data_IF_964619219609
#
_entry.id   IF_964619219609
#
_cell.length_a   1.000
_cell.length_b   1.000
_cell.length_c   1.000
_cell.angle_alpha   90.00
_cell.angle_beta   90.00
_cell.angle_gamma   90.00
#
_symmetry.space_group_name_H-M   'P 1'
#
loop_
_entity.id
_entity.type
_entity.pdbx_description
1 polymer ?
#
# COMPACT_ATOMS: atom_id res chain seq x y z
N UNK A 1 14.63 -12.40 5.80
CA UNK A 1 15.24 -12.91 7.00
C UNK A 1 15.39 -11.46 7.38
N UNK A 2 16.08 -10.41 6.59
CA UNK A 2 15.94 -9.10 7.51
C UNK A 2 14.74 -8.51 8.28
N UNK A 3 13.60 -8.58 7.41
CA UNK A 3 12.28 -7.66 7.61
C UNK A 3 11.88 -8.79 8.80
N UNK A 4 11.96 -10.13 9.61
CA UNK A 4 11.94 -10.56 10.45
C UNK A 4 12.28 -10.54 11.89
N UNK A 5 13.89 -10.04 11.28
CA UNK A 5 14.50 -9.60 12.41
C UNK A 5 14.51 -8.63 12.93
N UNK A 6 14.30 -7.51 12.20
CA UNK A 6 13.42 -6.10 12.37
C UNK A 6 12.26 -6.43 13.49
N UNK A 7 11.30 -7.11 13.35
CA UNK A 7 10.07 -7.07 13.87
C UNK A 7 10.67 -8.29 15.34
N UNK A 8 11.90 -8.77 15.24
CA UNK A 8 12.20 -9.11 16.50
C UNK A 8 13.01 -8.64 17.61
N UNK A 9 13.93 -7.29 17.12
CA UNK A 9 14.35 -6.41 17.29
C UNK A 9 13.63 -5.06 18.20
N UNK A 10 12.59 -4.75 17.51
CA UNK A 10 11.37 -3.95 17.59
C UNK A 10 10.35 -4.65 18.75
N UNK A 11 10.00 -6.10 19.00
CA UNK A 11 9.58 -6.36 19.71
C UNK A 11 10.66 -6.56 21.27
N UNK A 12 11.68 -6.57 21.62
CA UNK A 12 12.64 -6.56 22.22
C UNK A 12 13.18 -5.72 22.87
N UNK A 13 12.62 -4.63 22.29
CA UNK A 13 12.91 -3.12 22.59
C UNK A 13 11.51 -2.73 23.07
N UNK A 14 9.79 -2.92 22.67
CA UNK A 14 9.31 -2.76 23.47
C UNK A 14 8.98 -2.96 24.39
N UNK A 15 9.38 -4.81 25.02
CA UNK A 15 9.77 -5.24 25.71
C UNK A 15 10.15 -4.51 27.11
N UNK A 16 11.05 -4.20 26.71
CA UNK A 16 12.65 -3.15 27.55
C UNK A 16 12.26 -1.83 28.26
N UNK A 17 11.06 -1.17 27.19
CA UNK A 17 10.68 0.21 27.63
C UNK A 17 9.75 0.16 28.00
N UNK A 18 8.95 -1.04 28.29
CA UNK A 18 7.88 -1.67 29.26
C UNK A 18 8.29 -1.53 30.97
N UNK A 19 9.79 -2.57 30.65
CA UNK A 19 10.46 -2.50 31.80
C UNK A 19 11.01 -1.80 32.71
N UNK A 20 11.35 -0.52 31.98
CA UNK A 20 12.18 0.68 32.04
C UNK A 20 11.12 1.42 31.99
N UNK A 21 9.80 1.55 31.59
CA UNK A 21 8.73 2.44 32.55
C UNK A 21 8.67 2.22 33.83
N UNK A 22 8.27 0.78 33.93
CA UNK A 22 7.72 0.16 35.20
C UNK A 22 8.66 0.48 36.18
N UNK A 23 9.59 -0.01 36.07
CA UNK A 23 11.21 0.63 36.83
C UNK A 23 10.98 1.92 37.53
N UNK A 24 10.55 3.20 36.59
CA UNK A 24 10.67 4.18 37.16
C UNK A 24 9.20 5.04 38.08
N UNK A 25 8.28 3.84 37.64
CA UNK A 25 6.96 3.86 38.54
C UNK A 25 7.12 3.30 40.15
N UNK A 26 7.88 1.99 40.23
CA UNK A 26 7.78 1.52 41.26
C UNK A 26 9.30 1.62 42.16
N UNK A 27 9.99 1.99 41.52
CA UNK A 27 11.75 2.44 42.12
C UNK A 27 12.47 3.90 41.32
N UNK A 28 11.95 4.80 41.91
CA UNK A 28 12.03 6.08 40.87
C UNK A 28 13.56 6.16 41.25
N UNK A 29 13.84 6.18 42.05
CA UNK A 29 15.50 6.28 43.14
C UNK A 29 16.41 5.65 41.86
N UNK A 30 16.51 4.56 42.03
CA UNK A 30 17.21 3.13 41.49
C UNK A 30 16.94 3.28 39.78
N UNK A 31 15.67 3.56 39.53
CA UNK A 31 15.54 4.33 37.78
C UNK A 31 16.61 5.22 37.29
N UNK A 32 16.69 6.38 38.23
CA UNK A 32 17.04 7.15 37.88
C UNK A 32 18.80 7.10 38.00
N UNK A 33 19.37 6.51 38.78
CA UNK A 33 20.14 5.96 38.96
C UNK A 33 20.93 5.27 37.98
N UNK A 34 20.16 3.90 37.25
CA UNK A 34 20.79 3.16 36.00
C UNK A 34 20.50 4.05 34.79
N UNK A 35 19.85 4.39 34.72
CA UNK A 35 19.31 5.86 33.49
C UNK A 35 20.78 6.82 33.53
N UNK A 36 21.51 6.36 34.49
CA UNK A 36 23.12 7.78 34.61
C UNK A 36 22.47 9.31 35.43
N UNK A 37 21.51 9.68 35.88
CA UNK A 37 21.68 10.68 36.42
C UNK A 37 21.35 10.43 37.75
N UNK A 38 21.66 11.65 38.79
CA UNK A 38 21.46 11.47 39.90
C UNK A 38 21.01 13.29 40.69
N UNK A 39 20.08 13.55 41.14
CA UNK A 39 19.47 14.36 41.65
C UNK A 39 18.93 14.11 42.73
N UNK A 40 18.98 15.51 44.34
CA UNK A 40 18.34 15.54 45.36
C UNK A 40 16.66 16.03 44.76
N UNK A 41 16.04 14.71 44.75
CA UNK A 41 14.12 15.25 44.46
C UNK A 41 13.35 15.55 46.00
N UNK A 42 14.12 15.64 46.79
CA UNK A 42 13.78 16.20 48.19
C UNK A 42 12.41 15.34 48.61
N UNK A 43 11.97 14.20 48.00
CA UNK A 43 10.89 13.21 47.91
C UNK A 43 10.38 13.47 46.67
N UNK A 44 10.46 14.20 45.99
CA UNK A 44 9.34 14.38 45.10
C UNK A 44 9.54 13.70 43.48
N UNK A 45 8.90 12.79 43.30
CA UNK A 45 9.17 11.67 41.85
C UNK A 45 8.23 11.76 40.90
N UNK A 46 7.66 13.29 40.88
CA UNK A 46 6.46 13.81 39.90
C UNK A 46 7.57 13.29 38.45
N UNK A 47 8.59 13.82 38.29
CA UNK A 47 9.25 14.28 36.99
C UNK A 47 9.99 12.21 36.33
N UNK A 48 9.64 11.25 36.96
CA UNK A 48 10.44 10.20 36.85
C UNK A 48 9.20 9.08 37.05
N UNK A 49 7.79 9.66 37.70
CA UNK A 49 6.70 9.46 37.13
C UNK A 49 6.10 9.46 35.38
N UNK A 50 6.49 10.96 35.11
CA UNK A 50 6.00 11.34 33.87
C UNK A 50 7.07 10.66 32.73
N UNK A 51 8.47 10.40 33.14
CA UNK A 51 9.01 9.61 32.29
C UNK A 51 8.38 7.74 32.31
N UNK A 52 8.23 7.25 33.47
CA UNK A 52 7.86 6.22 33.47
C UNK A 52 6.60 5.80 32.71
N UNK A 53 5.59 6.37 33.05
CA UNK A 53 4.38 6.70 31.79
C UNK A 53 4.82 6.82 30.08
N UNK A 54 5.00 7.40 30.16
CA UNK A 54 5.89 7.89 28.36
C UNK A 54 6.76 6.86 27.72
N UNK A 55 7.85 6.15 28.54
CA UNK A 55 8.46 4.55 28.19
C UNK A 55 6.93 3.54 28.19
N UNK A 56 6.35 3.47 29.45
CA UNK A 56 5.51 2.35 28.96
C UNK A 56 4.48 2.70 27.77
N UNK A 57 4.30 3.65 27.31
CA UNK A 57 3.37 4.31 26.02
C UNK A 57 4.19 3.67 24.97
N UNK A 58 5.43 4.32 24.83
CA UNK A 58 6.40 3.92 23.81
C UNK A 58 6.47 2.25 23.49
N UNK A 59 6.65 1.76 24.86
CA UNK A 59 7.04 0.25 24.39
C UNK A 59 5.62 -0.10 23.76
N UNK A 60 4.19 -0.31 25.13
CA UNK A 60 3.21 -0.97 24.17
C UNK A 60 3.00 -0.37 22.86
N UNK A 61 2.99 1.06 22.22
CA UNK A 61 3.22 1.35 21.11
C UNK A 61 3.53 0.58 20.06
N UNK A 62 5.06 0.27 20.09
CA UNK A 62 5.70 -0.46 19.34
C UNK A 62 5.18 -2.14 18.85
N UNK A 63 4.82 -2.93 20.38
CA UNK A 63 4.38 -3.90 20.62
C UNK A 63 3.24 -4.43 19.82
N UNK A 64 2.42 -3.38 19.94
CA UNK A 64 0.87 -3.16 19.03
C UNK A 64 1.09 -3.28 17.83
N UNK A 65 2.26 -2.15 17.38
CA UNK A 65 2.42 -1.92 16.23
C UNK A 65 3.11 -3.25 15.06
N UNK A 66 4.24 -4.06 16.26
CA UNK A 66 4.61 -5.25 15.59
C UNK A 66 3.55 -6.70 15.83
N UNK A 67 2.41 -6.57 16.39
CA UNK A 67 1.24 -7.50 17.20
C UNK A 67 0.62 -7.68 15.34
N UNK A 68 0.40 -6.14 15.15
CA UNK A 68 -0.88 -5.78 14.14
C UNK A 68 0.24 -5.74 12.93
N UNK A 69 1.30 -5.95 12.91
CA UNK A 69 1.78 -6.21 11.72
C UNK A 69 2.64 -4.57 10.86
N UNK A 70 2.46 -3.62 11.04
CA UNK A 70 2.09 -2.44 10.30
C UNK A 70 3.30 -1.95 10.15
N UNK A 71 4.29 -2.36 9.22
CA UNK A 71 5.88 -2.53 8.35
C UNK A 71 5.71 -0.89 8.54
N UNK A 72 5.29 -0.24 7.67
CA UNK A 72 5.53 1.16 7.85
C UNK A 72 5.60 2.41 9.17
N UNK A 73 4.47 1.82 9.26
CA UNK A 73 4.08 2.76 10.93
C UNK A 73 5.67 2.54 11.80
N UNK A 74 5.68 1.28 11.63
CA UNK A 74 6.27 0.51 12.59
C UNK A 74 8.10 1.38 12.27
N UNK A 75 8.37 1.19 11.08
CA UNK A 75 9.82 2.11 10.51
C UNK A 75 9.76 3.47 10.71
N UNK A 76 8.49 4.42 10.64
CA UNK A 76 8.18 5.57 10.63
C UNK A 76 8.43 5.95 12.33
N UNK A 77 7.96 5.03 12.94
CA UNK A 77 7.96 5.57 14.69
C UNK A 77 8.98 5.07 15.31
N UNK A 78 9.73 4.13 14.90
CA UNK A 78 11.22 3.79 15.23
C UNK A 78 12.26 4.95 14.78
N UNK A 79 11.86 5.24 12.98
CA UNK A 79 12.99 6.83 13.17
C UNK A 79 12.90 7.92 13.67
N UNK A 80 11.11 8.37 14.10
CA UNK A 80 10.83 9.45 14.94
C UNK A 80 11.33 9.19 15.90
N UNK A 81 11.39 8.12 16.99
CA UNK A 81 11.47 7.82 17.98
C UNK A 81 12.90 8.15 18.42
N UNK A 82 13.77 8.15 17.64
CA UNK A 82 15.27 8.42 17.56
C UNK A 82 15.90 10.01 18.43
N UNK A 83 14.65 10.79 18.31
CA UNK A 83 14.81 12.10 19.37
C UNK A 83 14.78 11.76 20.82
N UNK A 84 14.35 10.50 20.88
CA UNK A 84 13.96 10.50 22.49
C UNK A 84 15.49 9.95 22.76
N UNK A 85 15.94 8.58 22.65
CA UNK A 85 17.33 8.23 22.99
C UNK A 85 18.42 9.60 22.90
N UNK A 86 18.27 10.11 21.70
CA UNK A 86 19.25 11.55 21.19
C UNK A 86 19.66 12.16 22.27
N UNK A 87 18.19 12.46 22.57
CA UNK A 87 17.93 13.75 23.96
C UNK A 87 18.74 13.02 25.09
N UNK A 88 18.28 11.83 25.70
CA UNK A 88 18.37 11.44 26.75
C UNK A 88 19.84 10.87 26.61
N UNK A 89 20.58 10.73 25.91
CA UNK A 89 22.25 10.52 25.60
C UNK A 89 22.74 11.90 25.79
N UNK A 90 22.50 13.21 24.93
CA UNK A 90 22.65 14.13 24.93
C UNK A 90 22.81 15.15 26.86
N UNK A 91 21.81 14.73 27.49
CA UNK A 91 21.29 14.82 29.41
C UNK A 91 22.33 14.39 29.87
N UNK A 92 22.42 12.64 29.85
CA UNK A 92 23.24 11.89 30.61
C UNK A 92 24.21 11.99 30.25
N UNK A 93 24.93 12.72 29.11
CA UNK A 93 26.45 12.98 29.18
C UNK A 93 26.89 14.73 29.33
N UNK A 94 25.56 15.74 29.20
CA UNK A 94 25.96 16.94 29.47
C UNK A 94 25.91 16.98 31.10
N UNK A 95 25.24 16.15 31.79
CA UNK A 95 25.42 16.00 33.76
C UNK A 95 26.66 15.35 33.97
N UNK A 96 26.83 14.54 33.74
CA UNK A 96 28.10 13.73 34.09
C UNK A 96 29.45 13.36 33.25
N UNK A 97 29.69 13.92 31.88
CA UNK A 97 30.73 14.27 31.13
C UNK A 97 31.41 13.02 30.66
N UNK A 98 31.83 12.09 31.93
CA UNK A 98 32.49 10.80 31.72
C UNK A 98 31.68 9.48 31.82
N UNK A 99 30.73 9.26 32.10
CA UNK A 99 29.34 8.60 32.51
C UNK A 99 29.13 7.59 31.22
N UNK A 100 30.09 6.89 30.56
CA UNK A 100 30.16 6.34 29.36
C UNK A 100 29.48 5.08 29.53
N UNK A 101 29.63 4.60 31.12
CA UNK A 101 28.87 2.97 31.20
C UNK A 101 27.10 3.36 31.08
N UNK A 102 26.93 4.38 31.50
CA UNK A 102 25.27 4.36 31.36
C UNK A 102 24.85 4.90 29.95
N UNK A 103 25.87 5.98 29.18
CA UNK A 103 25.52 6.52 28.32
C UNK A 103 25.73 5.40 26.82
N UNK A 104 25.95 3.98 27.02
CA UNK A 104 26.09 3.89 26.13
C UNK A 104 24.69 2.31 25.83
N UNK A 105 23.81 2.59 27.07
CA UNK A 105 22.47 2.06 26.47
C UNK A 105 21.69 3.16 25.89
N UNK A 106 21.61 4.21 25.41
CA UNK A 106 21.66 5.51 25.16
C UNK A 106 21.47 5.57 23.60
N UNK A 107 23.00 5.31 23.29
CA UNK A 107 23.44 5.30 21.74
C UNK A 107 23.15 3.66 21.33
N UNK A 108 22.93 2.58 22.08
CA UNK A 108 22.67 1.50 21.04
C UNK A 108 20.94 1.72 21.15
N UNK A 109 19.83 1.89 22.05
CA UNK A 109 18.69 2.48 21.38
C UNK A 109 18.79 3.20 19.97
N UNK A 110 19.66 4.61 19.73
CA UNK A 110 19.80 5.58 18.84
C UNK A 110 20.31 4.49 17.84
N UNK A 111 20.98 3.48 17.73
CA UNK A 111 21.95 2.47 16.32
C UNK A 111 20.48 1.48 16.42
N UNK A 112 19.84 1.30 16.99
CA UNK A 112 18.56 0.35 17.01
C UNK A 112 17.76 0.99 16.42
N UNK A 113 17.14 2.21 16.41
CA UNK A 113 16.06 2.91 15.79
C UNK A 113 16.30 3.86 14.15
N UNK A 114 18.05 4.03 14.56
CA UNK A 114 18.22 4.70 12.87
C UNK A 114 18.22 3.65 12.25
N UNK A 115 18.93 2.35 12.31
CA UNK A 115 19.03 0.92 11.16
C UNK A 115 17.94 0.18 11.29
N UNK A 116 16.98 0.13 12.29
CA UNK A 116 15.88 -0.61 11.95
C UNK A 116 14.68 -0.10 11.17
N UNK A 117 14.64 1.27 11.56
CA UNK A 117 13.40 2.04 10.94
C UNK A 117 13.93 2.25 9.09
N UNK A 118 14.75 2.73 9.15
CA UNK A 118 14.92 3.02 7.31
C UNK A 118 15.02 1.55 6.73
N UNK A 119 15.46 0.28 7.35
CA UNK A 119 15.43 -1.19 7.00
C UNK A 119 13.81 -1.58 6.76
N UNK A 120 13.30 -1.04 7.43
CA UNK A 120 11.47 -1.69 7.66
C UNK A 120 11.03 -0.67 6.48
N UNK A 121 11.69 0.71 6.07
CA UNK A 121 11.11 1.65 5.41
C UNK A 121 11.09 1.30 4.11
N UNK A 122 12.92 0.69 3.74
CA UNK A 122 13.27 0.22 2.35
C UNK A 122 12.33 -1.04 1.44
N UNK A 123 11.78 -0.90 0.71
CA UNK A 123 11.27 -1.67 -0.16
C UNK A 123 12.28 -1.94 -1.18
N UNK A 124 12.48 -4.10 -1.10
CA UNK A 124 12.94 -4.50 -2.30
C UNK A 124 11.60 -3.95 -3.17
N UNK A 125 12.30 -2.97 -4.46
CA UNK A 125 12.02 -3.34 -5.79
C UNK A 125 12.25 -3.93 -6.14
N UNK A 126 11.59 -4.76 -6.16
CA UNK A 126 11.45 -6.57 -7.56
C UNK A 126 11.66 -6.09 -8.60
N UNK A 127 12.75 -5.81 -9.31
CA UNK A 127 12.73 -4.71 -10.79
C UNK A 127 11.91 -5.73 -11.56
N UNK A 128 10.42 -5.60 -12.01
CA UNK A 128 9.92 -5.74 -13.38
C UNK A 128 10.87 -6.24 -14.31
N UNK A 129 10.79 -7.68 -14.85
CA UNK A 129 11.77 -7.63 -15.68
C UNK A 129 10.95 -7.45 -16.76
N UNK A 130 11.59 -6.83 -17.82
CA UNK A 130 11.53 -6.62 -19.50
C UNK A 130 10.92 -4.96 -19.39
N UNK A 131 11.94 -4.29 -20.66
CA UNK A 131 11.62 -3.18 -21.30
C UNK A 131 10.17 -3.26 -22.37
N UNK A 132 9.06 -4.33 -22.03
CA UNK A 132 7.84 -4.37 -23.33
C UNK A 132 6.75 -3.39 -22.38
N UNK A 133 6.95 -2.36 -23.39
CA UNK A 133 5.61 -1.15 -23.35
C UNK A 133 4.46 -1.96 -23.16
N UNK A 134 3.49 -1.85 -22.10
CA UNK A 134 2.59 -2.16 -21.98
C UNK A 134 1.57 -1.14 -22.78
N UNK A 135 1.03 -2.49 -23.97
CA UNK A 135 0.16 -1.35 -24.83
C UNK A 135 -1.35 -1.67 -24.18
N UNK A 136 -2.27 -0.64 -24.49
CA UNK A 136 -3.66 -0.83 -24.48
C UNK A 136 -3.90 0.04 -25.73
N UNK A 137 -4.63 -1.10 -26.97
CA UNK A 137 -5.12 -0.13 -28.24
C UNK A 137 -6.55 -0.57 -28.57
N UNK A 138 -7.07 0.46 -28.43
CA UNK A 138 -8.61 0.74 -28.62
C UNK A 138 -9.13 0.90 -29.86
N UNK A 139 -9.41 -0.72 -30.20
CA UNK A 139 -10.00 -0.67 -31.22
C UNK A 139 -11.25 -0.18 -32.17
N UNK A 140 -12.23 -0.16 -31.03
CA UNK A 140 -13.20 0.52 -31.54
C UNK A 140 -14.05 1.46 -30.40
N UNK A 141 -14.68 2.65 -30.35
CA UNK A 141 -14.93 3.45 -29.52
C UNK A 141 -16.38 3.07 -29.39
N UNK A 142 -17.37 2.79 -28.08
CA UNK A 142 -18.38 3.16 -27.95
C UNK A 142 -19.09 4.49 -28.86
N UNK A 143 -17.73 5.34 -28.82
CA UNK A 143 -18.46 6.48 -29.54
C UNK A 143 -19.14 6.64 -30.89
N UNK A 144 -18.34 5.78 -31.43
CA UNK A 144 -18.93 5.67 -33.40
C UNK A 144 -19.97 4.73 -33.37
N UNK A 145 -20.62 4.35 -31.66
CA UNK A 145 -21.67 3.26 -32.14
C UNK A 145 -20.82 2.03 -31.84
N UNK A 146 -21.63 0.81 -31.25
CA UNK A 146 -21.77 -0.45 -31.47
C UNK A 146 -21.19 -0.50 -29.69
N UNK A 147 -19.78 -1.86 -29.51
CA UNK A 147 -19.31 -2.25 -28.73
C UNK A 147 -18.21 -1.25 -28.64
N UNK A 148 -17.25 -1.70 -27.21
CA UNK A 148 -16.36 -1.00 -27.06
C UNK A 148 -15.21 -2.12 -27.25
N UNK A 149 -14.31 -2.15 -28.27
CA UNK A 149 -13.12 -3.24 -28.44
C UNK A 149 -11.92 -2.84 -28.27
N UNK A 150 -10.74 -3.16 -27.53
CA UNK A 150 -9.65 -3.41 -27.18
C UNK A 150 -8.65 -4.45 -27.02
N UNK A 151 -7.28 -4.13 -27.65
CA UNK A 151 -6.99 -4.61 -27.11
C UNK A 151 -5.49 -4.39 -26.34
N UNK A 152 -5.17 -5.43 -25.28
CA UNK A 152 -4.33 -5.28 -23.75
C UNK A 152 -3.42 -6.17 -23.71
N UNK A 153 -2.21 -5.88 -23.02
CA UNK A 153 -1.10 -6.97 -22.78
C UNK A 153 -1.21 -6.86 -21.20
N UNK A 154 -1.65 -8.08 -20.80
CA UNK A 154 -1.69 -8.55 -19.31
C UNK A 154 0.06 -8.92 -19.26
N UNK A 155 0.62 -8.10 -17.99
CA UNK A 155 1.93 -8.73 -17.67
C UNK A 155 2.32 -9.89 -16.87
N UNK A 156 3.12 -10.66 -16.37
CA UNK A 156 2.77 -12.28 -15.26
C UNK A 156 2.63 -11.14 -14.16
N UNK A 157 1.55 -11.75 -13.29
CA UNK A 157 1.01 -11.27 -11.99
C UNK A 157 -0.39 -10.05 -12.37
N UNK A 158 -0.29 -10.38 -13.42
CA UNK A 158 -1.73 -9.11 -13.57
C UNK A 158 -2.83 -9.79 -12.99
N UNK A 159 -3.96 -8.89 -12.61
CA UNK A 159 -5.29 -9.60 -11.96
C UNK A 159 -6.13 -8.57 -11.27
N UNK A 160 -7.84 -9.37 -11.62
CA UNK A 160 -8.49 -8.68 -10.48
C UNK A 160 -8.93 -9.21 -9.34
N UNK A 161 -9.37 -8.89 -8.89
CA UNK A 161 -10.42 -9.28 -7.67
C UNK A 161 -11.72 -10.11 -8.11
N UNK A 162 -12.43 -10.54 -7.15
CA UNK A 162 -13.40 -11.13 -7.79
C UNK A 162 -14.39 -9.72 -7.61
N UNK A 163 -15.33 -9.61 -8.93
CA UNK A 163 -16.41 -8.17 -9.28
C UNK A 163 -17.29 -8.96 -10.54
N UNK A 164 -17.98 -7.53 -10.32
CA UNK A 164 -18.91 -7.90 -11.27
C UNK A 164 -19.78 -6.76 -12.24
N UNK A 165 -19.99 -7.01 -13.61
CA UNK A 165 -20.47 -5.33 -13.82
C UNK A 165 -21.59 -5.55 -14.26
N UNK A 166 -22.03 -4.31 -13.82
CA UNK A 166 -24.06 -4.12 -13.83
C UNK A 166 -24.98 -3.24 -15.51
N UNK A 167 -23.01 -3.12 -16.02
CA UNK A 167 -23.60 -1.84 -17.03
C UNK A 167 -23.44 -2.70 -19.04
N UNK A 168 -22.92 -3.64 -18.55
CA UNK A 168 -22.49 -4.38 -20.15
C UNK A 168 -22.26 -5.64 -19.63
N UNK A 169 -22.06 -6.55 -20.48
CA UNK A 169 -20.87 -7.76 -20.78
C UNK A 169 -19.84 -7.94 -20.98
N UNK A 170 -18.91 -8.51 -20.81
CA UNK A 170 -17.62 -8.35 -20.95
C UNK A 170 -16.81 -10.18 -21.82
N UNK A 171 -16.25 -9.63 -22.34
CA UNK A 171 -15.78 -11.09 -23.52
C UNK A 171 -14.26 -10.93 -24.00
N UNK A 172 -13.63 -12.10 -23.21
CA UNK A 172 -12.05 -12.34 -23.34
C UNK A 172 -12.33 -13.03 -24.31
N UNK A 173 -11.26 -12.55 -25.37
CA UNK A 173 -10.43 -13.84 -26.33
C UNK A 173 -9.06 -13.72 -26.18
N UNK A 174 -8.62 -14.63 -26.20
CA UNK A 174 -6.70 -14.65 -25.50
C UNK A 174 -6.07 -15.07 -27.14
N UNK A 175 -5.76 -13.80 -27.22
CA UNK A 175 -4.52 -13.53 -28.31
C UNK A 175 -3.60 -14.02 -28.71
N UNK A 176 -3.15 -14.08 -27.92
CA UNK A 176 -0.93 -14.84 -27.31
C UNK A 176 -1.47 -14.99 -25.42
N UNK A 177 -0.56 -15.90 -25.45
CA UNK A 177 -0.63 -16.99 -23.69
C UNK A 177 -1.62 -16.86 -23.09
N UNK A 178 -1.58 -17.36 -21.86
CA UNK A 178 -2.94 -18.32 -21.23
C UNK A 178 -3.62 -17.20 -20.39
N UNK A 179 -4.67 -17.36 -19.89
CA UNK A 179 -5.71 -16.83 -18.92
C UNK A 179 -6.24 -17.13 -17.92
N UNK A 180 -5.91 -17.32 -16.84
CA UNK A 180 -7.15 -18.11 -15.86
C UNK A 180 -8.13 -16.48 -15.48
N UNK A 181 -9.27 -17.43 -15.88
CA UNK A 181 -10.66 -16.70 -15.75
C UNK A 181 -11.25 -17.42 -15.09
N UNK A 182 -11.85 -16.65 -12.92
CA UNK A 182 -12.78 -17.18 -12.68
C UNK A 182 -14.40 -16.74 -13.15
N UNK A 183 -15.05 -17.52 -13.03
CA UNK A 183 -16.21 -17.41 -13.57
C UNK A 183 -17.34 -18.43 -13.06
N UNK A 184 -18.52 -18.33 -12.39
CA UNK A 184 -19.66 -18.74 -12.07
C UNK A 184 -19.51 -19.41 -10.96
N UNK A 185 -18.63 -19.44 -9.75
CA UNK A 185 -17.46 -20.48 -9.03
C UNK A 185 -16.86 -20.93 -9.80
N UNK A 186 -16.18 -20.89 -10.68
CA UNK A 186 -15.65 -21.78 -12.05
C UNK A 186 -14.21 -21.12 -11.87
N UNK A 187 -13.21 -22.03 -12.92
CA UNK A 187 -11.89 -21.06 -13.34
C UNK A 187 -11.64 -21.97 -14.76
N UNK A 188 -11.43 -21.21 -15.29
CA UNK A 188 -11.15 -21.65 -16.43
C UNK A 188 -9.37 -21.43 -17.26
N UNK A 189 -8.87 -21.97 -17.29
CA UNK A 189 -7.71 -21.78 -17.67
C UNK A 189 -8.29 -21.58 -19.52
N UNK A 190 -7.79 -20.51 -19.89
CA UNK A 190 -7.73 -20.19 -21.49
C UNK A 190 -6.44 -20.01 -22.00
N UNK A 191 -6.44 -20.14 -23.24
CA UNK A 191 -5.26 -20.77 -24.21
C UNK A 191 -5.46 -19.48 -25.39
N UNK A 192 -4.35 -19.52 -26.04
CA UNK A 192 -4.43 -19.01 -27.23
C UNK A 192 -5.74 -18.81 -28.76
N UNK A 193 -6.46 -18.25 -29.07
CA UNK A 193 -7.97 -18.82 -29.51
C UNK A 193 -9.12 -19.01 -28.62
N UNK A 194 -9.09 -19.24 -27.43
CA UNK A 194 -9.95 -19.02 -26.68
C UNK A 194 -10.47 -17.98 -26.22
N UNK A 195 -12.33 -18.13 -26.29
CA UNK A 195 -13.29 -17.12 -25.60
C UNK A 195 -13.83 -17.58 -24.40
N UNK A 196 -14.07 -16.65 -23.86
CA UNK A 196 -15.30 -16.80 -22.67
C UNK A 196 -16.05 -15.19 -22.74
N UNK A 197 -17.32 -15.45 -22.32
CA UNK A 197 -18.14 -14.24 -22.09
C UNK A 197 -18.37 -14.16 -21.12
N UNK A 198 -18.99 -13.14 -20.04
CA UNK A 198 -19.11 -12.76 -19.14
C UNK A 198 -20.64 -11.57 -19.15
N UNK A 199 -21.38 -12.58 -18.87
CA UNK A 199 -23.01 -11.20 -18.73
C UNK A 199 -22.56 -10.56 -17.40
N UNK A 200 -23.41 -9.50 -17.87
CA UNK A 200 -23.42 -8.33 -16.78
C UNK A 200 -24.41 -9.10 -15.41
N UNK A 201 -23.93 -8.76 -14.74
CA UNK A 201 -23.97 -9.08 -12.83
C UNK A 201 -23.51 -10.42 -12.82
N UNK A 202 -22.81 -11.37 -13.79
CA UNK A 202 -21.92 -12.18 -13.47
C UNK A 202 -20.59 -12.14 -12.71
N UNK A 203 -20.28 -12.45 -11.31
CA UNK A 203 -19.57 -12.62 -10.50
C UNK A 203 -18.45 -13.32 -11.29
N UNK A 204 -16.85 -12.43 -11.86
CA UNK A 204 -15.98 -12.97 -12.18
C UNK A 204 -14.67 -12.25 -11.83
N UNK A 205 -13.20 -13.15 -12.66
CA UNK A 205 -12.04 -12.20 -12.14
C UNK A 205 -11.45 -12.82 -13.38
N UNK A 206 -10.39 -12.51 -13.58
CA UNK A 206 -8.84 -12.67 -14.73
C UNK A 206 -7.60 -13.01 -13.74
N UNK A 207 -7.09 -13.41 -14.20
CA UNK A 207 -5.69 -13.51 -13.49
C UNK A 207 -4.02 -14.40 -14.70
N UNK A 208 -3.47 -13.68 -14.84
CA UNK A 208 -2.28 -14.51 -16.07
C UNK A 208 -1.40 -14.50 -14.75
N UNK A 209 -1.77 -15.74 -14.65
CA UNK A 209 -0.18 -16.80 -13.89
C UNK A 209 0.86 -17.13 -14.56
N UNK A 210 0.84 -16.87 -15.35
CA UNK A 210 2.30 -17.38 -16.40
C UNK A 210 2.92 -16.23 -15.78
N UNK A 211 4.84 -17.02 -16.23
CA UNK A 211 5.51 -16.02 -16.50
C UNK A 211 5.67 -15.33 -17.33
N UNK A 212 4.84 -15.34 -18.63
CA UNK A 212 4.74 -14.46 -20.07
C UNK A 212 3.63 -13.67 -19.97
N UNK A 213 4.02 -12.69 -20.78
CA UNK A 213 2.69 -11.64 -21.31
C UNK A 213 1.60 -12.53 -21.84
N UNK A 214 0.42 -12.25 -21.53
CA UNK A 214 -0.63 -12.41 -22.31
C UNK A 214 -1.51 -11.62 -22.77
N UNK A 215 -1.83 -11.40 -24.21
CA UNK A 215 -2.45 -10.76 -25.12
C UNK A 215 -3.66 -10.67 -24.78
N UNK A 216 -4.90 -10.43 -24.47
CA UNK A 216 -6.40 -10.60 -24.79
C UNK A 216 -6.89 -9.35 -25.59
N UNK A 217 -8.14 -10.25 -26.25
CA UNK A 217 -8.90 -8.90 -26.89
C UNK A 217 -10.18 -8.85 -25.78
N UNK A 218 -10.62 -7.41 -25.37
CA UNK A 218 -11.81 -7.10 -24.50
C UNK A 218 -12.87 -6.73 -25.29
N UNK A 219 -14.03 -6.87 -25.25
CA UNK A 219 -15.42 -6.50 -25.69
C UNK A 219 -16.40 -6.32 -24.74
N UNK A 220 -16.49 -4.88 -24.84
CA UNK A 220 -17.42 -4.87 -23.67
C UNK A 220 -18.78 -4.47 -24.35
N UNK A 221 -20.18 -5.13 -24.48
CA UNK A 221 -21.54 -4.41 -24.51
C UNK A 221 -22.49 -4.65 -24.21
N UNK A 222 -23.20 -3.62 -23.84
CA UNK A 222 -23.12 -2.89 -24.56
C UNK A 222 -21.78 -1.89 -24.76
N UNK A 223 -21.34 -1.31 -25.71
CA UNK A 223 -20.19 -0.29 -25.49
C UNK A 223 -19.86 0.68 -24.11
N UNK A 224 -19.29 1.12 -23.43
CA UNK A 224 -19.21 1.84 -22.61
C UNK A 224 -17.82 2.93 -22.88
N UNK A 225 -18.26 4.38 -22.99
CA UNK A 225 -17.23 5.44 -22.95
C UNK A 225 -16.40 5.72 -21.47
N UNK A 226 -17.09 5.31 -20.38
CA UNK A 226 -16.67 5.46 -18.69
C UNK A 226 -15.41 4.58 -18.51
N UNK A 227 -15.94 3.24 -19.25
CA UNK A 227 -14.96 1.84 -19.14
C UNK A 227 -13.37 2.47 -20.27
N UNK A 228 -13.87 2.99 -21.61
CA UNK A 228 -12.72 3.23 -22.19
C UNK A 228 -11.88 4.37 -21.69
N UNK A 229 -12.34 5.49 -20.83
CA UNK A 229 -11.87 6.41 -19.66
C UNK A 229 -11.06 5.53 -18.75
N UNK A 230 -11.56 4.75 -18.10
CA UNK A 230 -10.55 4.40 -16.77
C UNK A 230 -9.45 3.47 -17.39
N UNK A 231 -9.23 2.74 -18.50
CA UNK A 231 -8.42 2.07 -18.72
C UNK A 231 -7.21 2.99 -19.62
N UNK A 232 -7.73 3.89 -20.22
CA UNK A 232 -6.51 4.99 -20.80
C UNK A 232 -6.72 5.35 -19.59
N UNK A 233 -6.63 5.81 -18.52
CA UNK A 233 -6.38 6.30 -17.36
C UNK A 233 -5.37 6.09 -16.45
N UNK A 234 -5.78 4.85 -16.62
CA UNK A 234 -4.84 3.88 -15.99
C UNK A 234 -3.98 3.62 -16.24
N UNK A 235 -3.80 2.63 -17.74
CA UNK A 235 -2.40 3.13 -18.70
C UNK A 235 -1.31 4.20 -18.32
N UNK A 236 -1.95 5.38 -18.34
CA UNK A 236 -1.50 6.76 -18.34
C UNK A 236 -0.73 6.94 -16.92
N UNK A 237 -1.59 6.40 -15.95
CA UNK A 237 -0.97 6.27 -14.69
C UNK A 237 0.31 5.52 -14.59
N UNK A 238 0.17 4.26 -14.84
CA UNK A 238 1.13 3.49 -14.74
C UNK A 238 2.42 3.98 -15.82
N UNK A 239 2.33 4.47 -17.06
CA UNK A 239 3.38 4.74 -17.68
C UNK A 239 4.37 6.15 -17.02
N UNK A 240 3.28 6.93 -15.97
CA UNK A 240 4.08 7.87 -15.55
C UNK A 240 4.51 7.47 -13.75
N UNK A 241 4.57 6.48 -13.72
CA UNK A 241 5.10 5.58 -12.51
C UNK A 241 3.72 6.24 -11.21
N UNK A 242 2.83 6.49 -11.55
CA UNK A 242 1.65 6.59 -10.36
C UNK A 242 0.97 5.40 -9.97
N UNK A 243 1.04 3.90 -10.45
CA UNK A 243 0.74 2.94 -10.18
C UNK A 243 1.45 2.14 -9.04
N UNK A 244 1.24 1.19 -8.30
CA UNK A 244 2.21 -0.03 -7.95
C UNK A 244 2.53 -1.28 -8.70
N UNK A 245 3.03 -1.95 -7.96
CA UNK A 245 3.74 -3.39 -9.16
C UNK A 245 2.37 -3.98 -9.19
N UNK A 246 1.58 -3.87 -8.76
CA UNK A 246 0.03 -4.90 -9.33
C UNK A 246 -0.64 -4.13 -10.51
N UNK A 247 0.06 -2.38 -10.95
CA UNK A 247 -0.73 -1.80 -11.32
C UNK A 247 -2.10 -1.04 -10.80
N UNK A 248 -2.46 -1.08 -9.88
CA UNK A 248 -2.93 -0.42 -9.02
C UNK A 248 -2.77 0.97 -8.49
N UNK A 249 -3.90 2.16 -8.72
CA UNK A 249 -3.06 3.64 -8.31
C UNK A 249 -2.69 3.97 -6.91
N UNK A 250 -1.71 4.43 -6.81
CA UNK A 250 -0.67 4.91 -6.02
C UNK A 250 -2.28 6.31 -5.03
N UNK A 251 -2.80 6.94 -5.59
CA UNK A 251 -3.51 8.03 -5.14
C UNK A 251 -5.25 7.31 -5.04
N UNK A 252 -5.68 7.13 -3.52
CA UNK A 252 -6.38 6.89 -3.59
C UNK A 252 -7.80 7.35 -4.50
N UNK A 253 -7.83 8.51 -4.31
CA UNK A 253 -8.43 9.04 -5.64
C UNK A 253 -8.73 8.82 -7.32
N UNK A 254 -7.95 8.48 -7.38
CA UNK A 254 -7.45 7.69 -8.65
C UNK A 254 -7.79 6.59 -8.84
N UNK A 255 -7.73 5.71 -7.67
CA UNK A 255 -7.99 4.21 -7.47
C UNK A 255 -9.78 4.36 -7.50
N UNK A 256 -10.41 5.59 -6.70
CA UNK A 256 -11.85 5.40 -6.43
C UNK A 256 -12.12 5.49 -8.13
N UNK A 257 -12.03 6.76 -8.67
CA UNK A 257 -12.39 7.41 -10.31
C UNK A 257 -12.28 5.93 -11.49
N UNK A 258 -10.82 5.05 -11.50
CA UNK A 258 -10.91 3.87 -11.95
C UNK A 258 -12.16 2.94 -11.91
N UNK A 259 -12.19 2.52 -10.44
CA UNK A 259 -13.19 1.36 -9.93
C UNK A 259 -14.96 1.81 -10.68
N UNK A 260 -14.83 3.51 -10.39
CA UNK A 260 -16.29 3.87 -10.60
C UNK A 260 -16.63 3.78 -11.92
N UNK A 261 -16.03 4.45 -13.15
CA UNK A 261 -15.83 4.56 -14.34
C UNK A 261 -15.86 3.24 -15.06
N UNK A 262 -15.19 1.88 -14.50
CA UNK A 262 -14.89 0.89 -15.07
C UNK A 262 -16.29 0.08 -14.64
N UNK A 263 -17.21 0.60 -13.94
CA UNK A 263 -18.35 -0.11 -13.11
C UNK A 263 -18.39 -1.15 -12.08
N UNK A 264 -16.99 -1.65 -11.94
CA UNK A 264 -16.30 -2.72 -10.98
C UNK A 264 -17.27 -2.55 -9.52
N UNK A 265 -18.37 -3.74 -9.42
CA UNK A 265 -19.01 -3.90 -8.59
C UNK A 265 -18.47 -4.93 -7.62
N UNK A 266 -18.48 -4.75 -6.26
CA UNK A 266 -17.30 -5.75 -5.07
C UNK A 266 -18.32 -6.95 -4.62
N UNK A 267 -17.63 -7.77 -4.10
CA UNK A 267 -18.55 -9.02 -3.77
C UNK A 267 -17.83 -9.16 -2.12
N UNK A 268 -18.56 -9.72 -1.28
CA UNK A 268 -18.99 -10.09 -0.07
C UNK A 268 -18.69 -9.16 0.66
N UNK A 269 -17.80 -8.67 1.74
CA UNK A 269 -17.43 -7.79 2.79
C UNK A 269 -17.03 -6.79 2.36
N UNK A 270 -16.23 -6.55 0.64
CA UNK A 270 -15.60 -5.78 -0.21
C UNK A 270 -16.36 -5.11 -0.25
N UNK A 271 -18.36 -5.31 -0.09
CA UNK A 271 -19.09 -4.20 -0.54
C UNK A 271 -19.51 -2.92 0.40
N UNK A 272 -18.75 -2.87 1.57
CA UNK A 272 -18.95 -1.73 2.50
C UNK A 272 -17.65 -0.62 1.56
N UNK A 273 -16.22 -1.19 1.17
CA UNK A 273 -15.31 -0.10 0.23
C UNK A 273 -15.77 0.57 -0.41
N UNK A 274 -17.02 -0.41 -1.40
CA UNK A 274 -17.25 0.13 -2.50
C UNK A 274 -18.03 1.15 -2.25
N UNK A 275 -19.08 1.66 -1.60
CA UNK A 275 -19.68 2.83 -0.77
C UNK A 275 -18.57 3.75 -0.96
N UNK A 276 -17.74 3.96 0.06
CA UNK A 276 -16.76 4.75 0.18
C UNK A 276 -15.97 5.15 -0.99
N UNK A 277 -15.45 3.88 -1.74
CA UNK A 277 -14.79 4.36 -2.78
C UNK A 277 -15.64 5.62 -3.97
N UNK A 278 -16.89 4.70 -3.81
CA UNK A 278 -17.73 5.28 -4.94
C UNK A 278 -18.20 6.95 -4.40
N UNK A 279 -18.10 7.49 -2.98
CA UNK A 279 -18.49 8.34 -2.32
C UNK A 279 -17.12 9.39 -2.48
N UNK A 280 -15.77 8.96 -2.73
CA UNK A 280 -14.47 9.63 -2.26
C UNK A 280 -14.27 9.43 -4.42
N UNK A 281 -14.98 9.08 -5.33
CA UNK A 281 -15.14 9.44 -6.26
C UNK A 281 -15.91 10.52 -6.91
N UNK A 282 -16.73 10.41 -6.64
CA UNK A 282 -17.67 11.44 -6.36
C UNK A 282 -17.25 12.83 -6.40
N UNK A 283 -16.76 13.02 -4.43
CA UNK A 283 -15.47 14.20 -4.59
C UNK A 283 -14.73 14.46 -5.44
N UNK A 284 -13.93 13.32 -6.30
CA UNK A 284 -12.86 13.34 -7.03
C UNK A 284 -13.74 13.99 -8.26
N UNK A 285 -14.35 13.85 -8.91
CA UNK A 285 -15.25 14.45 -9.87
C UNK A 285 -15.40 15.98 -9.98
N UNK A 286 -16.36 16.06 -8.14
CA UNK A 286 -16.73 17.22 -8.19
C UNK A 286 -15.73 18.29 -8.06
N UNK A 287 -14.14 17.96 -7.64
CA UNK A 287 -13.24 18.60 -7.50
C UNK A 287 -12.35 18.71 -8.61
N UNK A 288 -12.68 18.15 -10.19
CA UNK A 288 -12.14 18.53 -11.23
C UNK A 288 -11.19 17.59 -11.58
N UNK A 289 -10.74 17.09 -10.43
CA UNK A 289 -9.47 15.60 -10.54
C UNK A 289 -9.97 14.30 -11.58
N UNK A 290 -11.01 14.14 -12.64
CA UNK A 290 -12.01 13.17 -13.44
C UNK A 290 -11.24 14.25 -14.85
N UNK A 291 -11.39 15.45 -15.00
CA UNK A 291 -11.21 16.43 -16.09
C UNK A 291 -9.65 16.40 -15.78
N UNK A 292 -8.87 16.71 -15.01
CA UNK A 292 -7.22 16.65 -15.30
C UNK A 292 -7.14 15.34 -16.07
N UNK A 293 -7.29 14.11 -15.71
CA UNK A 293 -6.69 12.72 -15.96
C UNK A 293 -7.24 12.28 -17.50
N UNK A 294 -8.91 12.92 -17.77
CA UNK A 294 -8.92 13.43 -18.88
C UNK A 294 -8.65 13.85 -19.62
N UNK A 295 -8.15 14.84 -19.69
CA UNK A 295 -7.34 15.94 -20.41
C UNK A 295 -5.65 15.55 -20.54
N UNK A 296 -5.28 14.63 -19.68
CA UNK A 296 -3.95 14.11 -19.79
C UNK A 296 -3.89 13.01 -21.02
N UNK A 297 -4.85 11.96 -20.88
CA UNK A 297 -4.81 10.86 -21.17
C UNK A 297 -6.13 10.15 -21.82
N UNK A 298 -6.76 10.92 -21.72
CA UNK A 298 -7.65 10.21 -22.68
C UNK A 298 -7.80 10.92 -24.40
N UNK A 299 -7.90 12.64 -23.99
CA UNK A 299 -7.79 13.61 -25.32
C UNK A 299 -6.92 13.26 -26.63
N UNK A 300 -5.66 13.00 -25.82
CA UNK A 300 -4.06 12.71 -26.94
C UNK A 300 -4.36 11.27 -27.64
N UNK A 301 -4.93 9.86 -27.08
CA UNK A 301 -5.36 8.87 -27.65
C UNK A 301 -6.52 9.54 -28.52
N UNK A 302 -8.08 10.18 -28.14
CA UNK A 302 -8.55 10.19 -29.79
C UNK A 302 -8.21 10.59 -30.89
N UNK A 303 -6.80 11.79 -30.61
CA UNK A 303 -6.58 12.10 -31.76
C UNK A 303 -5.71 11.32 -32.81
N UNK A 304 -5.32 9.91 -32.20
CA UNK A 304 -4.67 8.94 -32.89
C UNK A 304 -5.76 8.20 -33.67
N UNK A 305 -6.65 7.79 -33.15
CA UNK A 305 -7.85 7.18 -33.66
C UNK A 305 -9.23 7.89 -34.68
N UNK A 306 -8.72 9.11 -34.86
CA UNK A 306 -9.44 9.95 -35.95
C UNK A 306 -8.82 9.78 -36.55
#
# INVERSE_FOLDING_TARGET
>A
MTTRICYSIAFLTGIGLLFIGLRFLISPVKAEFDYGIFTNTNQDYSFHYIKGIRDLFSGILLLFLVWTRERRALGIVLLSATVVPLGDFMIVMGKNGSDWQHAIAHLIAIAICVITGPVLLLQKTKKSSSDKQISFNLIRSAADGGPTIAECDLLPGAKTPWHYHTLFSEKFEVLEGELEVGKAGKRYQLKSGDEIVILANETHLFYNRSESMCRIRTTIEPGNIPFEQASLILLGLAKDGFTNRNGIPKKLSDLALFIYLNNSKMTGAMKIAELFLSFVAKIAINMGRLKVLEDTYCKPARRIIS
#
